data_IF_243099708259
#
_entry.id   IF_243099708259
#
_cell.length_a   1.000
_cell.length_b   1.000
_cell.length_c   1.000
_cell.angle_alpha   90.00
_cell.angle_beta   90.00
_cell.angle_gamma   90.00
#
_symmetry.space_group_name_H-M   'P 1'
#
loop_
_entity.id
_entity.type
_entity.pdbx_description
1 polymer ?
#
# COMPACT_ATOMS: atom_id res chain seq x y z
N UNK A 1 21.81 -5.69 -1.27
CA UNK A 1 21.20 -4.49 -2.01
C UNK A 1 19.65 -4.30 -1.08
N UNK A 2 19.57 -5.02 0.30
CA UNK A 2 18.59 -4.73 1.12
C UNK A 2 19.60 -4.16 1.88
N UNK A 3 20.47 -4.04 2.55
CA UNK A 3 20.88 -2.63 2.77
C UNK A 3 21.26 -1.24 2.34
N UNK A 4 21.07 -1.16 1.20
CA UNK A 4 21.54 -0.04 0.80
C UNK A 4 19.86 0.59 0.37
N UNK A 5 18.77 -0.69 0.97
CA UNK A 5 17.85 0.34 0.95
C UNK A 5 17.29 0.96 2.46
N UNK A 6 18.08 0.37 3.41
CA UNK A 6 17.91 0.15 4.32
C UNK A 6 18.84 1.98 4.96
N UNK A 7 19.72 1.95 4.25
CA UNK A 7 20.45 2.90 4.29
C UNK A 7 19.91 4.33 3.21
N UNK A 8 19.47 3.82 2.00
CA UNK A 8 18.89 4.87 1.27
C UNK A 8 17.62 5.42 2.07
N UNK A 9 16.29 4.54 2.62
CA UNK A 9 15.24 5.03 3.27
C UNK A 9 15.39 5.79 4.57
N UNK A 10 17.25 5.84 5.17
CA UNK A 10 17.52 6.47 6.02
C UNK A 10 18.31 7.75 5.72
N UNK A 11 18.32 7.80 3.98
CA UNK A 11 19.12 9.09 3.80
C UNK A 11 18.20 10.19 3.05
N UNK A 12 17.19 9.24 2.55
CA UNK A 12 16.19 10.00 1.54
C UNK A 12 15.13 11.11 2.70
N UNK A 13 15.15 9.83 4.33
CA UNK A 13 14.35 10.09 5.25
C UNK A 13 15.32 11.29 6.11
N UNK A 14 16.50 11.41 5.77
CA UNK A 14 16.75 12.76 7.03
C UNK A 14 17.96 13.43 5.67
N UNK A 15 18.45 15.01 5.80
CA UNK A 15 19.23 15.78 5.65
C UNK A 15 19.58 16.39 7.11
N UNK A 16 18.38 16.54 7.58
CA UNK A 16 18.28 17.22 8.87
C UNK A 16 17.48 16.94 9.93
N UNK A 17 17.66 17.10 11.15
CA UNK A 17 17.29 17.10 12.47
C UNK A 17 16.06 15.87 12.63
N UNK A 18 17.07 14.83 13.90
CA UNK A 18 16.19 14.55 15.04
C UNK A 18 14.72 14.92 15.33
N UNK A 19 14.02 13.69 15.16
CA UNK A 19 12.56 13.31 15.10
C UNK A 19 12.16 12.18 14.77
N UNK A 20 12.38 12.32 13.28
CA UNK A 20 12.46 10.43 12.51
C UNK A 20 12.73 9.27 12.63
N UNK A 21 12.53 8.73 13.97
CA UNK A 21 12.99 7.24 13.66
C UNK A 21 11.79 6.72 12.38
N UNK A 22 12.36 5.84 11.51
CA UNK A 22 11.63 5.35 10.67
C UNK A 22 10.10 5.18 10.49
N UNK A 23 9.36 5.25 9.92
CA UNK A 23 7.66 5.38 10.91
C UNK A 23 7.35 4.05 11.96
N UNK A 24 7.90 3.16 11.48
CA UNK A 24 8.08 2.23 12.17
C UNK A 24 9.65 1.57 12.40
N UNK A 25 10.47 0.78 13.14
CA UNK A 25 11.71 0.57 13.39
C UNK A 25 12.15 -0.63 12.39
N UNK A 26 10.92 -1.08 11.63
CA UNK A 26 11.04 -2.54 10.64
C UNK A 26 10.97 -1.91 9.11
N UNK A 27 10.60 -0.52 9.03
CA UNK A 27 10.62 -0.40 7.35
C UNK A 27 8.69 -0.53 7.14
N UNK A 28 8.06 -1.61 8.19
CA UNK A 28 6.95 -2.34 7.23
C UNK A 28 5.90 -0.86 6.87
N UNK A 29 5.52 0.08 7.80
CA UNK A 29 4.74 0.69 7.33
C UNK A 29 5.06 2.02 6.00
N UNK A 30 6.27 2.00 5.14
CA UNK A 30 6.85 2.18 4.45
C UNK A 30 6.64 1.23 3.25
N UNK A 31 7.05 0.22 3.73
CA UNK A 31 7.08 -0.66 2.37
C UNK A 31 5.45 -1.11 1.93
N UNK A 32 4.35 -1.11 3.40
CA UNK A 32 3.20 -1.26 2.78
C UNK A 32 2.70 -0.37 2.07
N UNK A 33 3.16 1.06 2.29
CA UNK A 33 2.67 2.36 1.63
C UNK A 33 2.83 2.46 0.31
N UNK A 34 4.46 2.29 0.03
CA UNK A 34 4.99 1.83 -1.20
C UNK A 34 4.30 0.79 -2.25
N UNK A 35 3.97 -0.17 -1.53
CA UNK A 35 3.36 -1.38 -2.11
C UNK A 35 2.15 -0.89 -2.78
N UNK A 36 1.36 -0.21 -1.77
CA UNK A 36 0.18 0.32 -2.10
C UNK A 36 0.13 1.24 -2.96
N UNK A 37 1.01 2.37 -3.41
CA UNK A 37 1.45 3.34 -4.47
C UNK A 37 1.84 2.84 -5.89
N UNK A 38 2.53 1.81 -5.51
CA UNK A 38 2.86 0.74 -6.81
C UNK A 38 1.70 0.50 -7.67
N UNK A 39 0.37 -0.22 -6.53
CA UNK A 39 -0.54 -0.86 -7.84
C UNK A 39 -1.48 0.14 -7.89
N UNK A 40 -1.63 0.95 -7.40
CA UNK A 40 -2.49 1.79 -8.30
C UNK A 40 -2.02 3.28 -8.94
N UNK A 41 -0.38 3.34 -9.73
CA UNK A 41 -0.03 4.08 -9.89
C UNK A 41 0.79 3.46 -11.16
N UNK A 42 0.25 2.34 -11.53
CA UNK A 42 1.12 0.91 -12.88
C UNK A 42 0.37 1.44 -14.09
N UNK A 43 -0.82 1.78 -14.18
CA UNK A 43 -0.71 2.46 -15.56
C UNK A 43 -1.09 3.99 -15.73
N UNK A 44 -0.78 4.89 -14.98
CA UNK A 44 -0.38 6.27 -14.57
C UNK A 44 -0.22 6.60 -13.21
N UNK A 45 -0.53 8.18 -13.00
CA UNK A 45 -1.14 8.88 -12.16
C UNK A 45 -2.52 8.14 -11.58
N UNK A 46 -2.24 8.12 -10.15
CA UNK A 46 -3.57 8.09 -9.29
C UNK A 46 -4.34 8.75 -9.10
N UNK A 47 -5.47 8.95 -9.45
CA UNK A 47 -6.51 9.76 -9.41
C UNK A 47 -6.86 10.31 -7.86
N UNK A 48 -7.47 11.27 -7.79
CA UNK A 48 -7.74 12.43 -6.58
C UNK A 48 -8.47 11.91 -6.06
N UNK A 49 -9.41 10.69 -6.19
CA UNK A 49 -10.32 9.27 -5.36
C UNK A 49 -9.65 8.38 -4.66
N UNK A 50 -8.39 7.84 -5.60
CA UNK A 50 -7.69 6.78 -4.79
C UNK A 50 -6.51 7.71 -3.72
N UNK A 51 -5.28 8.79 -4.37
CA UNK A 51 -5.02 8.86 -3.35
C UNK A 51 -5.68 9.59 -1.73
N UNK A 52 -6.90 10.01 -2.25
CA UNK A 52 -7.83 10.56 -0.75
C UNK A 52 -7.72 9.13 -0.52
N UNK A 53 -8.23 7.89 -0.66
CA UNK A 53 -8.35 6.42 -0.23
C UNK A 53 -7.56 6.36 0.33
N UNK A 54 -5.98 6.26 -0.31
CA UNK A 54 -4.77 5.66 0.38
C UNK A 54 -4.62 6.63 1.36
N UNK A 55 -4.60 7.93 1.59
CA UNK A 55 -4.67 8.81 2.51
C UNK A 55 -5.05 8.13 4.06
N UNK A 56 -6.31 7.91 3.62
CA UNK A 56 -7.64 7.25 4.77
C UNK A 56 -7.51 5.57 4.98
N UNK A 57 -7.06 5.04 4.31
CA UNK A 57 -6.23 3.80 4.92
C UNK A 57 -5.34 3.81 5.51
N UNK A 58 -3.86 4.78 5.03
CA UNK A 58 -2.85 4.90 6.23
C UNK A 58 -3.24 5.32 7.31
N UNK A 59 -4.00 6.71 7.56
CA UNK A 59 -4.37 7.19 8.91
C UNK A 59 -4.78 6.20 10.23
N UNK A 60 -5.56 5.67 9.37
CA UNK A 60 -6.99 4.56 9.94
C UNK A 60 -5.94 3.20 10.31
N UNK A 61 -5.35 2.75 9.11
CA UNK A 61 -4.43 1.61 9.62
C UNK A 61 -3.27 1.48 10.53
N UNK A 62 -2.68 2.62 10.28
CA UNK A 62 -1.39 3.14 11.23
C UNK A 62 -1.69 3.78 12.30
N UNK A 63 -2.68 4.28 12.64
CA UNK A 63 -3.19 5.26 13.91
C UNK A 63 -2.49 6.47 13.55
N UNK A 64 -2.36 7.01 12.25
CA UNK A 64 -1.45 8.33 12.58
C UNK A 64 -2.37 9.32 12.10
N UNK A 65 -1.66 10.83 12.56
CA UNK A 65 -2.62 12.33 11.97
C UNK A 65 -2.50 12.55 11.02
N UNK A 66 -2.32 13.32 10.35
CA UNK A 66 -2.64 13.71 8.82
C UNK A 66 -1.36 13.83 8.53
N UNK A 67 -1.31 14.74 9.39
CA UNK A 67 0.07 15.21 8.88
C UNK A 67 1.74 14.29 8.93
N UNK A 68 1.55 13.05 9.56
CA UNK A 68 2.00 11.88 9.49
C UNK A 68 2.26 11.64 8.55
N UNK A 69 0.55 10.78 8.01
CA UNK A 69 0.17 10.10 7.20
C UNK A 69 0.64 11.03 5.11
N UNK A 70 1.04 12.01 5.13
CA UNK A 70 1.44 12.49 4.41
C UNK A 70 2.93 12.64 4.51
N UNK A 71 3.61 12.86 4.89
CA UNK A 71 4.90 12.62 5.50
C UNK A 71 4.97 10.48 5.11
N UNK A 72 4.84 10.16 5.75
CA UNK A 72 4.23 8.25 5.04
C UNK A 72 4.72 8.62 3.35
N UNK A 73 3.16 8.90 3.28
CA UNK A 73 3.08 8.83 1.59
C UNK A 73 4.13 9.33 0.89
N UNK A 74 4.56 10.61 1.03
CA UNK A 74 5.56 11.64 0.37
C UNK A 74 6.99 10.64 0.16
N UNK A 75 7.52 9.73 1.94
CA UNK A 75 8.37 9.16 1.54
C UNK A 75 7.92 7.98 0.50
N UNK A 76 7.31 7.74 0.92
CA UNK A 76 6.89 5.78 -0.41
C UNK A 76 6.95 6.22 -1.19
N UNK A 77 6.30 7.17 -2.17
CA UNK A 77 6.44 8.10 -3.14
C UNK A 77 7.97 7.86 -3.94
N UNK A 78 8.64 8.57 -3.17
CA UNK A 78 10.00 8.49 -3.79
C UNK A 78 10.58 7.10 -3.38
N UNK A 79 10.42 6.80 -2.60
CA UNK A 79 10.87 4.76 -2.52
C UNK A 79 10.34 4.11 -3.62
N UNK A 80 9.00 4.25 -3.94
CA UNK A 80 8.23 3.74 -4.88
C UNK A 80 9.01 3.74 -6.79
N UNK A 81 9.30 5.15 -6.63
CA UNK A 81 9.90 6.10 -7.78
C UNK A 81 11.33 5.07 -7.86
N UNK A 82 12.23 4.87 -7.24
CA UNK A 82 13.45 4.49 -7.21
C UNK A 82 13.53 2.64 -6.92
N UNK A 83 12.04 2.17 -6.77
CA UNK A 83 12.63 0.98 -5.90
C UNK A 83 11.54 -0.27 -7.15
N UNK A 84 13.00 -1.00 -7.80
CA UNK A 84 12.30 -1.57 -9.13
C UNK A 84 11.84 -3.31 -8.07
N UNK A 85 10.48 -3.22 -8.21
CA UNK A 85 9.32 -5.24 -8.27
C UNK A 85 9.19 -4.91 -7.13
N UNK A 86 7.54 -5.73 -7.03
CA UNK A 86 7.42 -5.95 -5.79
C UNK A 86 7.58 -6.88 -4.92
N UNK A 87 8.52 -7.55 -4.95
CA UNK A 87 9.12 -8.62 -4.22
C UNK A 87 9.95 -7.92 -3.47
N UNK A 88 10.81 -6.56 -3.41
CA UNK A 88 11.08 -6.12 -2.24
C UNK A 88 10.29 -5.20 -1.30
N UNK A 89 9.02 -4.70 -1.43
CA UNK A 89 8.33 -4.29 -0.57
C UNK A 89 7.36 -6.11 0.58
N UNK A 90 6.87 -6.51 -0.53
CA UNK A 90 6.64 -8.12 -0.40
C UNK A 90 7.10 -8.86 0.86
N UNK A 91 8.52 -8.57 0.79
CA UNK A 91 9.55 -9.71 1.23
C UNK A 91 9.87 -8.78 2.80
N UNK A 92 9.75 -7.24 2.88
CA UNK A 92 9.54 -6.63 4.13
C UNK A 92 8.29 -7.04 5.24
N UNK A 93 7.52 -6.89 4.51
CA UNK A 93 6.24 -7.71 4.99
C UNK A 93 5.94 -8.28 5.55
N UNK A 94 6.53 -9.84 4.73
CA UNK A 94 6.89 -11.34 5.18
C UNK A 94 7.28 -11.61 6.42
N UNK A 95 8.33 -10.54 7.00
CA UNK A 95 9.39 -10.77 8.18
C UNK A 95 8.15 -10.42 9.14
N UNK A 96 7.42 -9.33 8.99
CA UNK A 96 6.74 -8.66 10.38
C UNK A 96 5.50 -8.65 10.54
N UNK A 97 4.79 -9.21 9.67
CA UNK A 97 3.50 -9.10 9.42
C UNK A 97 2.72 -11.04 9.54
N UNK A 98 1.65 -10.97 9.95
CA UNK A 98 1.65 -12.57 10.23
C UNK A 98 0.27 -12.67 9.02
N UNK A 99 0.01 -13.58 8.91
CA UNK A 99 -1.07 -14.46 8.00
C UNK A 99 -2.26 -13.09 7.95
N UNK A 100 -3.21 -13.23 9.14
CA UNK A 100 -4.33 -11.82 9.03
C UNK A 100 -3.97 -10.43 8.89
N UNK A 101 -2.93 -9.96 9.27
CA UNK A 101 -2.03 -9.04 8.77
C UNK A 101 -2.05 -8.72 7.48
N UNK A 102 -1.34 -9.69 6.51
CA UNK A 102 -1.30 -9.97 5.37
C UNK A 102 -2.80 -10.06 4.53
N UNK A 103 -3.71 -10.64 4.88
CA UNK A 103 -4.97 -10.39 4.53
C UNK A 103 -5.49 -9.21 4.40
N UNK A 104 -5.61 -8.23 5.41
CA UNK A 104 -5.90 -7.21 5.29
C UNK A 104 -4.85 -6.21 4.59
N UNK A 105 -3.64 -6.18 4.03
CA UNK A 105 -2.98 -5.68 3.32
C UNK A 105 -3.61 -5.91 1.92
N UNK A 106 -3.73 -7.04 1.50
CA UNK A 106 -4.93 -6.88 0.05
C UNK A 106 -5.85 -6.89 -0.13
N UNK A 107 -6.62 -6.45 1.46
CA UNK A 107 -7.82 -6.05 0.94
C UNK A 107 -7.82 -4.33 1.06
N UNK A 108 -7.12 -4.03 1.96
CA UNK A 108 -6.59 -2.32 1.70
C UNK A 108 -6.51 -2.24 -0.04
N UNK A 109 -5.74 -3.17 -0.21
CA UNK A 109 -5.16 -2.43 -2.23
C UNK A 109 -6.78 -2.97 -2.84
N UNK A 110 -7.50 -4.04 -2.79
CA UNK A 110 -8.50 -4.40 -3.28
C UNK A 110 -9.52 -2.93 -3.12
N UNK A 111 -9.70 -2.28 -2.00
CA UNK A 111 -10.43 -0.89 -1.62
C UNK A 111 -9.85 -0.08 -2.49
N UNK A 112 -8.56 0.18 -2.81
CA UNK A 112 -7.92 0.97 -3.30
C UNK A 112 -8.16 1.26 -5.15
N UNK A 113 -8.28 -0.08 -5.66
CA UNK A 113 -8.18 -0.08 -7.12
C UNK A 113 -9.66 -0.25 -7.54
N UNK A 114 -10.45 -0.30 -6.07
CA UNK A 114 -12.03 -0.36 -6.43
C UNK A 114 -12.78 1.35 -6.26
N UNK A 115 -11.49 1.84 -5.85
CA UNK A 115 -12.21 3.62 -5.05
C UNK A 115 -12.45 4.21 -6.25
N UNK A 116 -12.56 4.52 -7.47
CA UNK A 116 -13.02 5.57 -8.61
C UNK A 116 -14.41 4.19 -8.99
N UNK A 117 -14.18 2.99 -8.53
CA UNK A 117 -15.21 2.25 -9.66
C UNK A 117 -14.52 1.50 -10.83
N UNK A 118 -13.97 2.01 -11.12
CA UNK A 118 -12.79 1.61 -12.59
C UNK A 118 -11.83 0.83 -12.31
N UNK A 119 -11.62 -0.43 -11.93
CA UNK A 119 -10.33 -0.93 -12.16
C UNK A 119 -9.73 -1.66 -13.52
N UNK A 120 -8.62 -1.38 -13.54
CA UNK A 120 -7.99 -1.95 -14.67
C UNK A 120 -7.36 -3.23 -14.70
N UNK A 121 -7.14 -3.69 -15.89
CA UNK A 121 -6.45 -5.17 -15.80
C UNK A 121 -5.26 -5.23 -15.37
N UNK A 122 -4.73 -3.77 -15.11
CA UNK A 122 -3.33 -3.89 -14.71
C UNK A 122 -3.26 -4.08 -13.24
N UNK A 123 -3.74 -3.26 -13.07
CA UNK A 123 -4.22 -2.97 -11.47
C UNK A 123 -4.48 -4.26 -11.01
N UNK A 124 -5.58 -5.00 -11.22
CA UNK A 124 -6.11 -6.25 -11.10
C UNK A 124 -5.02 -7.35 -10.62
N UNK A 125 -3.85 -7.42 -12.20
CA UNK A 125 -3.07 -8.14 -12.23
C UNK A 125 -2.04 -8.32 -10.83
N UNK A 126 -1.46 -6.86 -10.69
CA UNK A 126 -0.90 -6.38 -9.43
C UNK A 126 -1.35 -6.65 -8.18
N UNK A 127 -2.55 -6.44 -7.92
CA UNK A 127 -2.87 -7.05 -6.69
C UNK A 127 -2.94 -8.42 -6.73
N UNK A 128 -3.54 -9.18 -7.77
CA UNK A 128 -3.14 -10.44 -8.00
C UNK A 128 -1.74 -11.07 -6.95
N UNK A 129 -0.57 -10.60 -7.98
CA UNK A 129 1.02 -10.59 -7.45
C UNK A 129 1.23 -10.72 -6.44
N UNK A 130 0.67 -9.35 -5.73
CA UNK A 130 1.18 -9.07 -4.41
C UNK A 130 0.64 -9.95 -3.60
N UNK A 131 -0.33 -10.04 -3.43
CA UNK A 131 -1.50 -11.33 -2.66
C UNK A 131 -0.68 -12.29 -2.78
N UNK A 132 0.05 -13.15 -4.34
CA UNK A 132 0.74 -14.25 -3.96
C UNK A 132 2.23 -13.98 -3.28
N UNK A 133 2.97 -13.08 -3.54
CA UNK A 133 4.08 -12.95 -2.66
C UNK A 133 3.99 -12.69 -1.43
N UNK A 134 2.43 -11.97 -0.82
CA UNK A 134 2.53 -11.85 0.56
C UNK A 134 1.65 -13.47 1.04
N UNK A 135 1.92 -14.38 0.38
CA UNK A 135 1.25 -15.87 0.80
C UNK A 135 -0.26 -15.94 1.21
N UNK A 136 -1.05 -15.42 0.46
CA UNK A 136 -2.39 -15.16 1.07
C UNK A 136 -3.35 -16.00 0.23
N UNK A 137 -3.92 -16.89 0.46
CA UNK A 137 -4.94 -18.14 -0.28
C UNK A 137 -5.56 -17.46 -1.77
N UNK A 138 -5.16 -18.07 -2.65
CA UNK A 138 -6.27 -17.92 -3.87
C UNK A 138 -7.77 -17.61 -3.44
N UNK A 139 -8.12 -18.67 -2.23
CA UNK A 139 -9.76 -18.66 -1.57
C UNK A 139 -9.92 -17.01 -1.05
N UNK A 140 -8.57 -17.02 0.01
CA UNK A 140 -9.08 -15.31 0.20
C UNK A 140 -8.82 -14.28 -0.28
N UNK A 141 -7.83 -14.50 -1.53
CA UNK A 141 -8.20 -13.41 -2.61
C UNK A 141 -9.15 -13.29 -3.53
N UNK A 142 -10.34 -14.18 -3.48
CA UNK A 142 -11.63 -14.31 -4.28
C UNK A 142 -12.66 -13.92 -3.49
N UNK A 143 -12.61 -14.23 -1.71
CA UNK A 143 -13.83 -13.56 -1.30
C UNK A 143 -13.54 -12.09 -1.01
N UNK A 144 -12.18 -11.64 -0.57
CA UNK A 144 -11.64 -10.28 -0.47
C UNK A 144 -12.65 -9.35 -1.58
N UNK A 145 -11.84 -9.97 -2.98
CA UNK A 145 -12.22 -9.42 -4.20
C UNK A 145 -13.96 -9.37 -4.53
N UNK A 146 -14.59 -10.47 -3.73
CA UNK A 146 -16.58 -10.36 -4.12
C UNK A 146 -16.70 -9.68 -2.64
N UNK A 147 -16.18 -9.34 -1.76
CA UNK A 147 -16.81 -8.03 -0.92
C UNK A 147 -16.24 -7.04 -1.37
N UNK A 148 -15.45 -6.30 -1.28
CA UNK A 148 -15.15 -5.39 -1.61
C UNK A 148 -15.76 -4.62 -2.95
N UNK A 149 -15.17 -5.03 -4.24
CA UNK A 149 -16.43 -5.13 -5.44
C UNK A 149 -17.99 -4.90 -5.00
N UNK A 150 -18.37 -6.05 -4.14
CA UNK A 150 -20.32 -6.11 -3.73
C UNK A 150 -20.53 -4.47 -2.86
N UNK A 151 -19.55 -4.57 -1.97
CA UNK A 151 -20.01 -3.30 -0.97
C UNK A 151 -19.33 -1.67 -1.82
N UNK A 152 -18.82 -1.96 -2.79
CA UNK A 152 -18.69 -0.83 -3.62
C UNK A 152 -19.98 -0.24 -4.77
N UNK A 153 -20.65 -1.50 -5.07
CA UNK A 153 -21.76 -1.30 -5.98
C UNK A 153 -22.58 -0.83 -5.26
N UNK A 154 -22.89 -0.61 -3.48
CA UNK A 154 -24.18 -0.35 -3.03
C UNK A 154 -24.10 1.17 -2.38
N UNK A 155 -23.32 1.95 -2.68
CA UNK A 155 -23.18 3.49 -2.12
C UNK A 155 -23.36 4.23 -3.40
N UNK A 156 -24.17 3.80 -4.57
CA UNK A 156 -24.78 4.48 -5.72
C UNK A 156 -26.08 4.87 -6.21
N UNK A 157 -26.88 4.48 -4.75
CA UNK A 157 -28.17 4.84 -4.90
C UNK A 157 -28.92 4.73 -3.99
N UNK A 158 -29.05 6.74 -3.78
CA UNK A 158 -29.59 7.80 -3.05
C UNK A 158 -29.41 8.99 -3.80
N UNK A 159 -31.06 9.11 -3.96
CA UNK A 159 -31.56 10.38 -4.68
C UNK A 159 -31.24 11.76 -4.29
#
# INVERSE_FOLDING_TARGET
MLEKLRQFIADVVSPDAHGNQAFDDTGFRLAATALMLHVISLDGEPSAIERAKLHSLIESRFELDPGTADRLISAATLVEGEAVDLYHFTSVIMRVVDEPGRVRLVEMMWQLVYADGRVSEFEENVVWRAADLLAVSSRDRMELKRRVAGGTATTDTTV
#
